data_IF_409923745611
#
_entry.id   IF_409923745611
#
_cell.length_a   1.000
_cell.length_b   1.000
_cell.length_c   1.000
_cell.angle_alpha   90.00
_cell.angle_beta   90.00
_cell.angle_gamma   90.00
#
_symmetry.space_group_name_H-M   'P 1'
#
loop_
_entity.id
_entity.type
_entity.pdbx_description
1 polymer ?
#
# COMPACT_ATOMS: atom_id res chain seq x y z
N UNK A 1 -5.28 -5.23 -10.64
CA UNK A 1 -5.67 -5.43 -9.12
C UNK A 1 -6.70 -5.76 -8.69
N UNK A 2 -7.49 -6.93 -7.62
CA UNK A 2 -8.25 -6.84 -7.68
C UNK A 2 -9.07 -5.88 -6.71
N UNK A 3 -10.45 -5.37 -7.12
CA UNK A 3 -11.06 -4.34 -6.64
C UNK A 3 -10.97 -4.37 -5.20
N UNK A 4 -11.52 -5.68 -4.56
CA UNK A 4 -11.44 -6.21 -3.15
C UNK A 4 -9.98 -5.45 -2.33
N UNK A 5 -8.82 -6.17 -3.17
CA UNK A 5 -7.61 -5.59 -2.34
C UNK A 5 -7.61 -3.76 -2.62
N UNK A 6 -8.00 -3.07 -3.23
CA UNK A 6 -8.12 -1.54 -3.36
C UNK A 6 -8.79 -0.99 -2.61
N UNK A 7 -10.28 -1.58 -2.48
CA UNK A 7 -11.18 -1.36 -0.97
C UNK A 7 -10.61 -1.60 0.19
N UNK A 8 -9.82 -2.83 0.38
CA UNK A 8 -9.09 -2.85 1.73
C UNK A 8 -7.63 -1.42 1.68
N UNK A 9 -7.30 -1.20 0.63
CA UNK A 9 -6.06 -0.36 0.87
C UNK A 9 -6.87 1.15 1.21
N UNK A 10 -7.85 1.30 0.97
CA UNK A 10 -9.17 2.35 0.99
C UNK A 10 -9.55 2.64 2.09
N UNK A 11 -9.41 1.60 3.06
CA UNK A 11 -10.16 1.33 4.53
C UNK A 11 -9.09 1.99 5.41
N UNK A 12 -8.04 1.89 5.30
CA UNK A 12 -6.24 2.30 6.15
C UNK A 12 -7.25 4.38 6.15
N UNK A 13 -6.45 4.63 6.74
CA UNK A 13 -6.53 6.16 8.00
C UNK A 13 -5.57 7.09 7.23
N UNK A 14 -4.22 6.20 7.19
CA UNK A 14 -3.16 6.91 7.30
C UNK A 14 -2.04 6.57 5.69
N UNK A 15 -3.01 5.38 5.27
CA UNK A 15 -2.42 4.89 3.51
C UNK A 15 -3.72 4.91 2.46
N UNK A 16 -3.15 5.36 1.31
CA UNK A 16 -4.38 5.69 0.46
C UNK A 16 -3.48 4.91 -0.88
N UNK A 17 -4.26 3.62 -1.62
CA UNK A 17 -4.34 3.39 -2.97
C UNK A 17 -4.12 4.82 -4.04
N UNK A 18 -3.46 4.96 -4.59
CA UNK A 18 -3.52 5.95 -6.01
C UNK A 18 -3.20 4.75 -7.48
N UNK A 19 -4.41 4.65 -7.79
CA UNK A 19 -5.02 4.14 -8.69
C UNK A 19 -4.22 4.74 -10.03
N UNK A 20 -4.01 5.78 -10.25
CA UNK A 20 -3.47 6.63 -11.40
C UNK A 20 -1.95 6.25 -11.38
N UNK A 21 -0.98 5.95 -10.37
CA UNK A 21 0.47 5.47 -10.06
C UNK A 21 0.47 4.22 -9.40
N UNK A 22 -0.31 3.68 -9.55
CA UNK A 22 -0.67 1.96 -8.65
C UNK A 22 0.28 1.92 -7.69
N UNK A 23 0.37 2.85 -6.67
CA UNK A 23 0.75 2.84 -5.49
C UNK A 23 -0.01 3.32 -4.56
N UNK A 24 0.57 2.92 -3.21
CA UNK A 24 0.23 3.64 -1.86
C UNK A 24 0.60 4.48 -1.06
N UNK A 25 0.33 5.65 -1.52
CA UNK A 25 0.99 6.83 -1.01
C UNK A 25 0.60 6.45 1.01
N UNK A 26 1.76 7.07 1.98
CA UNK A 26 1.30 7.83 3.45
C UNK A 26 1.24 8.76 3.23
N UNK A 27 -0.37 9.46 3.65
CA UNK A 27 -0.87 10.97 3.81
C UNK A 27 -0.39 11.22 5.17
N UNK A 28 0.12 11.01 5.96
CA UNK A 28 0.72 11.22 7.31
C UNK A 28 2.53 11.45 7.43
N UNK A 29 3.14 11.20 6.16
CA UNK A 29 4.50 11.08 5.92
C UNK A 29 5.41 10.32 6.99
N UNK A 30 6.90 10.23 6.28
CA UNK A 30 7.66 8.95 7.13
C UNK A 30 7.08 9.06 8.54
N UNK A 31 7.45 10.47 9.61
CA UNK A 31 7.29 10.45 10.83
C UNK A 31 6.12 10.08 11.71
N UNK A 32 5.22 10.26 10.86
CA UNK A 32 3.72 9.83 11.88
C UNK A 32 3.61 8.77 10.82
N UNK A 33 4.13 7.74 10.47
CA UNK A 33 3.84 6.82 9.41
C UNK A 33 3.34 5.63 10.47
N UNK A 34 2.22 5.10 10.04
CA UNK A 34 1.56 3.46 10.66
C UNK A 34 1.91 2.20 10.43
N UNK A 35 2.96 1.96 11.21
CA UNK A 35 3.35 1.12 11.02
C UNK A 35 2.77 -0.58 10.82
N UNK A 36 1.60 -0.30 11.68
CA UNK A 36 0.44 -1.76 11.49
C UNK A 36 0.08 -1.25 10.08
N UNK A 37 -0.81 -0.21 9.89
CA UNK A 37 -1.51 -0.33 8.35
C UNK A 37 -0.32 -0.72 7.59
N UNK A 38 0.91 -0.90 7.41
CA UNK A 38 2.00 -0.64 6.48
C UNK A 38 2.09 -2.11 6.65
N UNK A 39 2.57 -2.87 7.73
CA UNK A 39 2.14 -4.11 7.86
C UNK A 39 0.96 -5.09 7.37
N UNK A 40 0.06 -4.61 7.69
CA UNK A 40 -1.26 -5.17 7.29
C UNK A 40 -1.52 -5.41 5.84
N UNK A 41 -0.64 -4.01 5.03
CA UNK A 41 -0.73 -3.93 3.52
C UNK A 41 0.35 -4.73 3.02
N UNK A 42 1.25 -5.18 3.32
CA UNK A 42 2.38 -5.78 2.85
C UNK A 42 1.99 -7.49 3.13
N UNK A 43 1.37 -7.41 3.79
CA UNK A 43 0.61 -8.87 4.32
C UNK A 43 -0.23 -9.56 3.21
N UNK A 44 -1.40 -8.38 2.38
CA UNK A 44 -1.98 -8.16 1.75
C UNK A 44 -1.67 -8.08 0.61
N UNK A 45 -0.43 -7.62 0.05
CA UNK A 45 0.02 -7.48 -0.94
C UNK A 45 0.96 -9.34 -1.42
N UNK A 46 1.57 -9.35 -0.50
CA UNK A 46 2.44 -10.88 -0.03
C UNK A 46 0.82 -12.10 -0.95
N UNK A 47 0.10 -12.02 0.17
CA UNK A 47 -0.82 -12.74 0.01
C UNK A 47 -1.74 -12.54 -1.23
N UNK A 48 -1.84 -11.84 -1.97
CA UNK A 48 -2.10 -11.54 -3.24
C UNK A 48 -0.88 -12.05 -4.38
N UNK A 49 0.32 -12.54 -3.73
CA UNK A 49 1.53 -12.59 -4.87
C UNK A 49 1.63 -10.73 -5.67
N UNK A 50 1.25 -10.23 -5.24
CA UNK A 50 2.01 -8.92 -5.54
C UNK A 50 3.61 -8.47 -5.78
N UNK A 51 3.90 -8.45 -6.67
CA UNK A 51 5.15 -7.85 -6.36
C UNK A 51 4.58 -5.76 -5.89
N UNK A 52 5.77 -5.63 -5.13
CA UNK A 52 5.74 -4.66 -4.75
C UNK A 52 7.22 -3.94 -4.37
N UNK A 53 6.98 -2.57 -4.11
CA UNK A 53 8.95 -2.04 -3.58
C UNK A 53 8.68 -0.67 -2.84
N UNK A 54 8.96 -0.95 -1.51
CA UNK A 54 9.34 0.33 -0.71
C UNK A 54 9.49 1.55 -1.30
N UNK A 55 9.30 2.78 -1.11
CA UNK A 55 10.14 4.12 -1.70
C UNK A 55 10.06 4.63 -0.37
N UNK A 56 11.11 5.75 -0.53
CA UNK A 56 11.67 6.98 0.71
C UNK A 56 9.88 7.74 0.70
N UNK A 57 9.65 7.88 2.36
CA UNK A 57 8.43 7.89 2.87
C UNK A 57 7.45 7.21 2.99
N UNK A 58 7.73 5.69 3.14
CA UNK A 58 6.83 4.67 3.62
C UNK A 58 5.86 4.47 2.32
N UNK A 59 6.27 4.93 0.80
CA UNK A 59 5.32 5.05 0.46
C UNK A 59 5.77 3.13 -0.79
N UNK A 60 4.59 2.50 -1.03
CA UNK A 60 4.62 1.33 -1.61
C UNK A 60 4.17 1.55 -3.00
N UNK A 61 5.15 1.02 -3.92
CA UNK A 61 5.11 1.13 -5.45
C UNK A 61 4.41 -0.18 -5.96
N UNK A 62 3.66 -0.59 -6.43
CA UNK A 62 3.26 -1.96 -6.89
C UNK A 62 3.53 -2.42 -8.24
N UNK A 63 4.59 -3.21 -8.62
CA UNK A 63 5.40 -3.35 -9.36
C UNK A 63 4.49 -3.94 -10.81
N UNK A 64 3.86 -5.02 -10.26
CA UNK A 64 3.18 -5.75 -10.72
C UNK A 64 2.68 -7.13 -10.26
N UNK A 65 1.74 -8.19 -10.17
CA UNK A 65 1.01 -9.25 -9.97
C UNK A 65 2.55 -10.52 -10.50
N UNK A 66 2.86 -11.75 -10.01
CA UNK A 66 3.68 -12.64 -9.95
C UNK A 66 2.51 -13.52 -11.23
#
# INVERSE_FOLDING_TARGET
MSEMIVSELNSFNNYRYESNTKRIVNLKGASNADMDEFLAIAHILDSNYIKYKFTTNIDIRILGKI
#
